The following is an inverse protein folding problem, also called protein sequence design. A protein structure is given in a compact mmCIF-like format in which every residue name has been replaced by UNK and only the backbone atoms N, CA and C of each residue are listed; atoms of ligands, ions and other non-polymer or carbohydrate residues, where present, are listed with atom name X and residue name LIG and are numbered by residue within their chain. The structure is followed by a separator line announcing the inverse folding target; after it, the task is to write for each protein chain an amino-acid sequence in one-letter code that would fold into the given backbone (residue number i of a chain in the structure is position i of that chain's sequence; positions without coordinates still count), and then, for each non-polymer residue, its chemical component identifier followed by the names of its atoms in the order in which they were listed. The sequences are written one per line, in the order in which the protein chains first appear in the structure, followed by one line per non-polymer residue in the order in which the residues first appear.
data_IF_551001740905
#
_entry.id   IF_551001740905
#
_cell.length_a   1.000
_cell.length_b   1.000
_cell.length_c   1.000
_cell.angle_alpha   90.00
_cell.angle_beta   90.00
_cell.angle_gamma   90.00
#
_symmetry.space_group_name_H-M   'P 1'
#
loop_
_entity.id
_entity.type
_entity.pdbx_description
1 polymer ?
#
# COMPACT_ATOMS: atom_id res chain seq x y z
N UNK A 1 10.04 20.48 24.33
CA UNK A 1 9.94 20.82 22.58
C UNK A 1 9.75 22.03 22.11
N UNK A 2 11.44 22.70 21.82
CA UNK A 2 11.51 24.12 20.61
C UNK A 2 10.14 24.39 19.81
N UNK A 3 9.10 25.17 20.11
CA UNK A 3 8.15 25.66 19.07
C UNK A 3 8.58 25.81 18.14
N UNK A 4 9.11 25.70 16.64
CA UNK A 4 9.45 26.04 15.69
C UNK A 4 7.84 26.31 15.20
N UNK A 5 7.31 25.82 15.10
CA UNK A 5 5.72 25.83 14.15
C UNK A 5 4.52 26.65 15.08
N UNK A 6 4.85 27.54 15.89
CA UNK A 6 3.78 28.48 16.39
C UNK A 6 2.96 28.73 15.68
N UNK A 7 1.83 28.73 14.81
CA UNK A 7 1.08 29.00 14.14
C UNK A 7 0.67 28.95 12.70
N UNK A 8 2.07 28.05 12.49
CA UNK A 8 2.15 27.74 10.82
C UNK A 8 1.68 26.23 10.45
N UNK A 9 1.05 25.24 11.69
CA UNK A 9 0.80 23.78 11.47
C UNK A 9 -0.65 24.31 11.66
N UNK A 10 -1.27 25.24 12.01
CA UNK A 10 -2.82 25.42 12.04
C UNK A 10 -3.84 25.16 10.67
N UNK A 11 -2.96 25.55 9.23
CA UNK A 11 -3.58 25.24 8.39
C UNK A 11 -2.93 24.45 6.82
N UNK A 12 -3.23 23.87 6.53
CA UNK A 12 -2.65 23.21 4.97
C UNK A 12 -2.28 24.09 4.09
N UNK A 13 -3.08 25.16 4.22
CA UNK A 13 -2.05 26.45 2.97
C UNK A 13 -1.07 27.31 3.46
N UNK A 14 -0.71 27.20 4.18
CA UNK A 14 0.14 27.77 4.99
C UNK A 14 1.52 27.53 5.25
N UNK A 15 2.07 27.94 4.42
CA UNK A 15 3.97 27.59 4.62
C UNK A 15 4.62 28.17 5.77
N UNK A 16 5.34 27.06 6.04
CA UNK A 16 6.20 27.52 7.35
C UNK A 16 7.62 28.55 6.14
N UNK A 17 8.17 29.54 7.11
CA UNK A 17 9.38 29.99 7.13
C UNK A 17 10.35 29.04 6.07
N UNK A 18 10.52 27.91 6.68
CA UNK A 18 11.32 27.08 5.67
C UNK A 18 10.84 26.10 3.60
N UNK A 19 9.40 26.75 3.94
CA UNK A 19 8.95 26.24 2.80
C UNK A 19 8.01 24.48 2.58
N UNK A 20 8.11 24.78 4.19
CA UNK A 20 7.40 22.93 5.09
C UNK A 20 5.62 23.22 4.86
N UNK A 21 5.35 22.23 4.61
CA UNK A 21 3.60 22.28 5.08
C UNK A 21 3.40 21.26 6.15
N UNK A 22 3.27 21.72 6.87
CA UNK A 22 3.28 20.26 8.81
C UNK A 22 2.64 20.23 8.68
N UNK A 23 1.00 20.47 7.95
CA UNK A 23 -0.38 19.36 8.20
C UNK A 23 -0.22 18.18 7.06
N UNK A 24 0.83 18.26 6.30
CA UNK A 24 1.33 17.15 5.16
C UNK A 24 2.26 15.97 6.01
N UNK A 25 3.34 16.23 6.11
CA UNK A 25 3.80 15.64 7.38
C UNK A 25 3.44 15.09 8.76
N UNK A 26 2.15 15.87 9.08
CA UNK A 26 1.18 15.24 10.16
C UNK A 26 0.49 14.02 9.43
N UNK A 27 0.07 14.32 8.50
CA UNK A 27 -0.99 13.14 7.70
C UNK A 27 0.03 11.94 7.35
N UNK A 28 1.72 12.12 7.20
CA UNK A 28 2.80 11.44 6.81
C UNK A 28 2.73 10.94 8.03
N UNK A 29 2.65 11.30 9.28
CA UNK A 29 2.82 10.33 10.21
C UNK A 29 1.82 9.47 10.98
N UNK A 30 0.81 9.67 10.49
CA UNK A 30 -0.39 9.01 10.51
C UNK A 30 -0.82 7.58 9.76
N UNK A 31 0.22 7.74 8.64
CA UNK A 31 0.59 6.56 8.02
C UNK A 31 2.14 5.68 8.36
N UNK A 32 2.82 6.27 8.94
CA UNK A 32 3.85 5.51 9.97
C UNK A 32 3.37 4.74 10.98
N UNK A 33 1.73 5.45 11.48
CA UNK A 33 1.74 4.20 12.56
C UNK A 33 0.45 3.74 12.76
N UNK A 34 0.52 3.10 11.34
CA UNK A 34 -0.65 1.70 10.45
C UNK A 34 0.22 0.54 10.03
N UNK A 35 -0.85 -0.11 9.90
CA UNK A 35 0.05 -1.50 10.03
C UNK A 35 0.72 -1.65 8.12
N UNK A 36 1.71 -2.48 8.21
CA UNK A 36 2.52 -2.43 7.61
C UNK A 36 1.85 -2.85 6.30
N UNK A 37 2.19 -2.06 5.18
CA UNK A 37 1.53 -2.55 3.44
C UNK A 37 3.18 -2.32 2.40
N UNK A 38 2.77 -3.83 2.27
CA UNK A 38 4.23 -4.32 1.11
C UNK A 38 3.58 -4.36 -0.15
N UNK A 39 4.39 -4.04 -1.20
CA UNK A 39 4.19 -4.00 -2.79
C UNK A 39 5.73 -4.65 -3.95
N UNK A 40 5.49 -5.57 -4.28
CA UNK A 40 5.83 -6.13 -5.10
C UNK A 40 6.26 -6.59 -6.61
N UNK A 41 6.92 -5.80 -7.09
CA UNK A 41 7.09 -6.41 -8.68
C UNK A 41 8.03 -7.28 -8.93
N UNK A 42 7.19 -8.53 -9.77
CA UNK A 42 7.76 -9.73 -9.93
C UNK A 42 8.08 -9.57 -11.04
N UNK A 43 8.39 -11.12 -11.93
CA UNK A 43 8.46 -10.88 -13.47
C UNK A 43 7.48 -10.66 -14.24
N UNK A 44 6.67 -11.86 -13.97
CA UNK A 44 5.38 -12.43 -14.20
C UNK A 44 3.85 -11.79 -13.85
N UNK A 45 4.24 -10.43 -12.56
CA UNK A 45 3.22 -9.74 -12.07
C UNK A 45 3.60 -9.25 -11.06
N UNK A 46 2.55 -8.53 -9.80
CA UNK A 46 2.96 -7.83 -8.69
C UNK A 46 1.88 -8.88 -7.61
N UNK A 47 2.56 -9.03 -6.24
CA UNK A 47 2.28 -9.35 -5.24
C UNK A 47 1.95 -8.08 -4.14
N UNK A 48 0.53 -7.85 -3.50
CA UNK A 48 0.50 -6.66 -2.70
C UNK A 48 0.14 -7.83 -1.11
N UNK A 49 0.85 -6.92 -0.48
CA UNK A 49 0.22 -7.47 1.47
C UNK A 49 0.40 -6.84 2.29
N UNK A 50 -0.49 -6.91 2.90
CA UNK A 50 -0.68 -6.19 3.97
C UNK A 50 -1.26 -6.73 5.88
N UNK A 51 -0.72 -5.91 6.17
CA UNK A 51 -0.81 -6.43 7.94
C UNK A 51 -2.32 -6.05 8.16
N UNK A 52 -2.34 -6.78 8.61
CA UNK A 52 -4.12 -5.94 9.42
C UNK A 52 -4.13 -6.58 11.07
N UNK A 53 -4.08 -6.01 11.67
CA UNK A 53 -4.12 -5.47 13.39
C UNK A 53 -5.33 -5.78 13.60
N UNK A 54 -5.78 -7.28 14.46
CA UNK A 54 -6.45 -7.46 15.16
C UNK A 54 -7.00 -6.84 16.05
N UNK A 55 -7.91 -6.01 16.08
CA UNK A 55 -8.35 -5.20 17.59
C UNK A 55 -9.02 -5.83 18.38
N UNK A 56 -10.10 -6.61 18.11
CA UNK A 56 -10.78 -7.46 19.11
C UNK A 56 -11.06 -8.91 18.30
N UNK A 57 -11.07 -9.41 19.34
CA UNK A 57 -11.37 -11.34 19.39
C UNK A 57 -12.71 -11.34 18.35
N UNK A 58 -13.47 -9.88 18.66
CA UNK A 58 -15.30 -10.61 17.93
C UNK A 58 -14.62 -10.26 16.72
N UNK A 59 -13.79 -9.37 15.89
CA UNK A 59 -14.01 -9.36 14.75
C UNK A 59 -13.95 -10.62 13.83
N UNK A 60 -14.53 -11.09 13.12
CA UNK A 60 -14.46 -12.31 12.02
C UNK A 60 -13.43 -11.51 11.13
N UNK A 61 -13.07 -13.05 10.80
CA UNK A 61 -11.56 -13.67 9.84
C UNK A 61 -11.80 -12.63 8.44
N UNK A 62 -11.25 -11.63 8.03
CA UNK A 62 -11.50 -11.15 6.22
C UNK A 62 -12.50 -9.93 6.39
N UNK A 63 -12.80 -9.40 7.57
CA UNK A 63 -13.58 -7.76 8.15
C UNK A 63 -12.22 -7.22 7.60
N UNK A 64 -12.53 -6.00 7.11
CA UNK A 64 -11.77 -4.63 7.12
C UNK A 64 -10.80 -5.08 6.74
N UNK A 65 -11.11 -5.27 4.94
CA UNK A 65 -10.50 -5.64 4.14
C UNK A 65 -9.74 -3.83 3.66
N UNK A 66 -8.09 -4.58 3.55
CA UNK A 66 -7.73 -2.89 3.29
C UNK A 66 -6.61 -3.23 1.50
N UNK A 67 -6.95 -4.25 1.42
CA UNK A 67 -7.03 -4.33 -0.41
C UNK A 67 -7.70 -4.47 -1.10
N UNK A 68 -8.07 -3.46 -2.19
CA UNK A 68 -9.09 -3.24 -2.94
C UNK A 68 -8.88 -3.20 -4.46
N UNK A 69 -9.80 -4.53 -5.12
CA UNK A 69 -9.87 -4.29 -6.52
C UNK A 69 -10.27 -2.65 -6.88
N UNK A 70 -9.44 -1.89 -8.16
CA UNK A 70 -9.77 -0.32 -8.50
C UNK A 70 -10.50 -1.37 -10.16
N UNK A 71 -9.74 -1.50 -10.72
CA UNK A 71 -10.17 -2.90 -11.98
C UNK A 71 -10.32 -3.75 -11.78
N UNK A 72 -10.50 -4.46 -13.32
CA UNK A 72 -9.94 -5.80 -13.55
C UNK A 72 -8.73 -6.01 -13.49
N UNK A 73 -7.76 -5.12 -14.32
CA UNK A 73 -6.27 -5.90 -13.99
C UNK A 73 -5.20 -4.65 -12.99
N UNK A 74 -6.08 -3.97 -12.06
CA UNK A 74 -5.63 -3.24 -11.17
C UNK A 74 -6.15 -3.12 -9.48
N UNK A 75 -4.69 -3.14 -8.54
CA UNK A 75 -5.38 -3.45 -7.05
C UNK A 75 -4.67 -2.32 -6.08
N UNK A 76 -5.34 -2.01 -5.49
CA UNK A 76 -5.25 -0.74 -4.25
C UNK A 76 -4.56 -1.33 -2.85
N UNK A 77 -3.90 -0.89 -2.44
CA UNK A 77 -3.46 -1.34 -1.32
C UNK A 77 -3.31 0.11 -0.05
N UNK A 78 -4.01 0.16 1.36
CA UNK A 78 -3.92 1.27 1.63
C UNK A 78 -3.12 1.33 2.91
N UNK A 79 -2.58 2.02 3.47
CA UNK A 79 -1.96 2.30 4.55
C UNK A 79 -2.44 3.82 5.29
N UNK A 80 -2.66 3.69 6.56
CA UNK A 80 -2.95 4.85 7.32
C UNK A 80 -4.71 4.66 7.85
N UNK A 81 -5.36 5.87 7.27
CA UNK A 81 -6.73 5.64 7.98
C UNK A 81 -7.80 4.94 7.41
N UNK A 82 -7.99 4.19 7.50
CA UNK A 82 -8.84 2.99 6.44
C UNK A 82 -9.83 4.06 5.69
N UNK A 83 -10.63 4.68 6.48
CA UNK A 83 -12.36 5.51 5.70
C UNK A 83 -11.55 6.56 4.86
N UNK A 84 -10.45 7.44 4.79
CA UNK A 84 -9.45 7.77 3.80
C UNK A 84 -9.24 6.81 2.93
N UNK A 85 -8.74 6.08 2.59
CA UNK A 85 -8.39 5.00 1.81
C UNK A 85 -9.58 4.56 1.44
N UNK A 86 -10.50 4.34 1.40
CA UNK A 86 -12.08 4.04 1.04
C UNK A 86 -12.13 5.15 -0.02
N UNK A 87 -12.28 6.55 0.25
CA UNK A 87 -12.78 7.65 -0.25
C UNK A 87 -11.66 7.30 -1.68
N UNK A 88 -10.43 7.28 -1.61
CA UNK A 88 -9.58 7.02 -2.63
C UNK A 88 -10.08 5.94 -3.79
N UNK A 89 -9.75 4.51 -2.95
CA UNK A 89 -10.81 3.67 -3.72
C UNK A 89 -11.34 4.10 -4.26
N UNK A 90 -12.73 4.78 -4.50
CA UNK A 90 -14.17 5.04 -4.67
C UNK A 90 -13.83 6.20 -6.15
N UNK A 91 -12.67 7.10 -5.30
CA UNK A 91 -12.30 8.14 -6.79
C UNK A 91 -11.72 7.05 -7.82
N UNK A 92 -11.02 6.49 -7.32
CA UNK A 92 -10.09 5.68 -8.05
C UNK A 92 -10.69 4.97 -9.60
N UNK A 93 -11.65 4.23 -8.87
CA UNK A 93 -12.67 2.91 -9.39
C UNK A 93 -14.04 4.48 -10.20
N UNK A 94 -14.02 5.57 -9.86
CA UNK A 94 -15.05 6.28 -10.77
C UNK A 94 -13.98 6.74 -12.15
N UNK A 95 -12.86 7.26 -11.75
CA UNK A 95 -11.95 7.40 -12.90
C UNK A 95 -11.53 6.35 -13.90
N UNK A 96 -11.00 5.16 -13.64
CA UNK A 96 -11.06 4.09 -13.98
C UNK A 96 -12.65 3.78 -14.91
N UNK A 97 -13.18 3.99 -14.70
CA UNK A 97 -14.60 3.68 -14.99
C UNK A 97 -15.44 4.55 -16.13
N UNK A 98 -14.63 5.54 -15.88
CA UNK A 98 -14.75 6.86 -16.55
C UNK A 98 -13.94 6.94 -17.86
N UNK A 99 -12.63 6.55 -17.61
CA UNK A 99 -11.86 6.69 -18.83
C UNK A 99 -12.18 5.49 -19.60
N UNK A 100 -12.56 3.91 -19.15
CA UNK A 100 -13.12 3.36 -20.13
C UNK A 100 -14.26 3.48 -20.65
N UNK A 101 -15.09 4.12 -20.37
CA UNK A 101 -16.52 4.68 -20.92
C UNK A 101 -16.04 5.78 -21.82
N UNK A 102 -15.19 6.94 -22.10
CA UNK A 102 -14.88 7.45 -22.82
C UNK A 102 -14.15 7.53 -24.00
N UNK A 103 -12.64 6.45 -23.78
CA UNK A 103 -12.00 5.62 -24.60
C UNK A 103 -12.06 4.49 -25.40
N UNK A 104 -13.40 3.59 -24.23
CA UNK A 104 -13.80 2.20 -24.76
C UNK A 104 -12.09 1.00 -24.33
N UNK A 105 -10.81 1.48 -23.68
CA UNK A 105 -10.21 0.88 -23.51
C UNK A 105 -10.05 0.61 -21.74
N UNK A 106 -9.03 -0.25 -21.49
CA UNK A 106 -9.06 -0.28 -19.83
C UNK A 106 -7.35 0.98 -19.52
N UNK A 107 -7.99 1.67 -18.59
CA UNK A 107 -6.86 2.80 -17.83
C UNK A 107 -5.85 2.21 -17.77
N UNK A 108 -4.75 3.19 -18.32
CA UNK A 108 -3.30 2.53 -17.78
C UNK A 108 -2.98 2.91 -16.29
N UNK A 109 -2.11 1.96 -16.10
CA UNK A 109 -2.05 2.09 -14.12
C UNK A 109 -1.20 3.71 -14.26
N UNK A 110 -0.29 3.98 -14.97
CA UNK A 110 0.47 5.03 -14.97
C UNK A 110 -0.73 6.55 -14.62
N UNK A 111 -1.41 6.48 -16.04
CA UNK A 111 -2.69 7.35 -15.99
C UNK A 111 -3.70 7.07 -14.69
N UNK A 112 -3.99 6.11 -14.29
CA UNK A 112 -4.44 5.90 -13.04
C UNK A 112 -3.94 6.53 -11.70
N UNK A 113 -2.38 6.01 -11.57
CA UNK A 113 -1.91 7.23 -10.32
C UNK A 113 -1.81 8.25 -10.31
N UNK A 114 -1.66 8.75 -11.57
CA UNK A 114 -1.45 10.40 -11.99
C UNK A 114 -3.24 11.12 -11.55
N UNK A 115 -4.08 10.33 -12.23
CA UNK A 115 -5.29 10.91 -11.49
C UNK A 115 -5.67 10.85 -10.01
N UNK A 116 -5.36 9.66 -9.18
CA UNK A 116 -5.12 9.39 -7.90
C UNK A 116 -4.08 10.57 -7.08
N UNK A 117 -3.39 10.75 -7.45
CA UNK A 117 -2.35 11.36 -6.92
C UNK A 117 -2.68 13.05 -6.99
N UNK A 118 -3.09 13.24 -8.18
CA UNK A 118 -4.07 14.43 -8.78
C UNK A 118 -4.74 14.97 -7.72
N UNK A 119 -6.14 13.66 -6.91
CA UNK A 119 -7.07 14.23 -6.46
C UNK A 119 -6.46 13.84 -4.63
N UNK A 120 -5.61 13.62 -4.72
CA UNK A 120 -4.76 13.78 -3.16
C UNK A 120 -4.22 14.89 -3.08
N UNK A 121 -3.25 15.48 -4.43
CA UNK A 121 -2.72 16.99 -4.12
C UNK A 121 -4.03 17.90 -3.66
N UNK A 122 -4.86 17.51 -4.42
CA UNK A 122 -6.26 19.03 -4.50
C UNK A 122 -6.28 18.86 -2.96
N UNK A 123 -6.44 17.94 -2.13
CA UNK A 123 -6.72 18.21 -0.81
C UNK A 123 -5.71 18.92 0.53
N UNK A 124 -4.38 19.22 -0.19
CA UNK A 124 -3.33 19.83 0.58
C UNK A 124 -3.36 21.45 0.28
N UNK A 125 -4.00 21.65 -1.24
CA UNK A 125 -4.56 23.27 -1.34
C UNK A 125 -5.73 24.04 -1.56
N UNK A 126 -6.45 23.32 -0.80
CA UNK A 126 -7.74 24.61 -0.31
C UNK A 126 -7.87 24.24 1.56
N UNK A 127 -8.00 25.59 1.91
CA UNK A 127 -7.91 25.41 3.35
C UNK A 127 -8.71 25.04 4.33
N UNK A 128 -10.36 24.92 3.58
CA UNK A 128 -11.44 24.11 4.05
C UNK A 128 -11.47 22.35 3.93
N UNK A 129 -10.01 21.87 3.58
CA UNK A 129 -10.07 20.10 3.58
C UNK A 129 -8.72 19.66 4.48
N UNK A 130 -8.67 19.11 4.68
CA UNK A 130 -7.60 18.48 5.40
C UNK A 130 -6.84 17.13 4.47
N UNK A 131 -6.07 17.55 4.58
CA UNK A 131 -4.96 15.89 3.65
C UNK A 131 -5.19 14.55 4.10
N UNK A 132 -5.31 13.78 3.04
CA UNK A 132 -5.72 12.54 3.46
C UNK A 132 -4.73 11.88 4.30
N UNK A 133 -5.08 10.87 5.40
CA UNK A 133 -4.06 10.55 6.43
C UNK A 133 -3.64 9.15 6.14
N UNK A 134 -3.51 9.10 4.54
CA UNK A 134 -2.89 7.21 4.28
C UNK A 134 -2.29 7.64 2.64
N UNK A 135 -1.60 6.67 3.09
CA UNK A 135 -0.94 6.67 1.61
C UNK A 135 -1.10 4.93 1.40
N UNK A 136 -0.93 5.08 -0.50
CA UNK A 136 -1.64 3.93 -0.87
C UNK A 136 -0.50 3.35 -2.09
N UNK A 137 -0.40 2.09 -1.97
CA UNK A 137 0.35 1.31 -3.15
C UNK A 137 -0.62 0.76 -4.08
N UNK A 138 -0.73 1.40 -5.57
CA UNK A 138 -1.36 0.52 -6.60
C UNK A 138 -0.32 -0.16 -7.61
N UNK A 139 -0.67 -1.48 -7.69
CA UNK A 139 -0.54 -2.28 -8.37
C UNK A 139 -1.54 -3.02 -9.60
N UNK A 140 -0.41 -2.78 -10.60
CA UNK A 140 -1.65 -3.22 -12.29
C UNK A 140 -0.69 -3.86 -13.42
N UNK A 141 -1.60 -4.52 -13.99
CA UNK A 141 -0.83 -5.43 -14.98
C UNK A 141 -1.37 -4.58 -16.31
N UNK A 142 -0.85 -3.93 -17.11
CA UNK A 142 -1.36 -2.89 -18.11
C UNK A 142 -0.40 -3.92 -19.49
N UNK A 143 -0.52 -3.07 -20.69
CA UNK A 143 0.09 -3.42 -21.95
C UNK A 143 1.52 -3.81 -22.21
N UNK A 144 1.89 -2.12 -20.96
CA UNK A 144 3.71 -2.56 -20.52
C UNK A 144 3.92 -3.41 -19.94
N UNK A 145 3.18 -4.24 -19.37
CA UNK A 145 3.41 -5.24 -18.34
C UNK A 145 2.93 -4.80 -16.65
N UNK A 146 3.66 -5.38 -15.87
CA UNK A 146 3.40 -4.87 -14.50
C UNK A 146 4.44 -3.74 -13.85
N UNK A 147 3.29 -3.14 -13.59
CA UNK A 147 4.22 -2.10 -12.71
C UNK A 147 3.24 -1.38 -11.83
N UNK A 148 4.08 -1.02 -10.34
CA UNK A 148 3.96 -1.03 -8.88
C UNK A 148 4.06 0.68 -9.10
N UNK A 149 3.04 1.32 -8.46
CA UNK A 149 3.36 2.95 -8.05
C UNK A 149 2.80 2.68 -6.33
N UNK A 150 3.83 3.99 -5.88
CA UNK A 150 3.42 4.43 -4.57
C UNK A 150 2.96 6.14 -4.45
N UNK A 151 1.51 6.45 -3.69
CA UNK A 151 0.96 7.22 -3.50
C UNK A 151 1.20 7.27 -2.29
N UNK A 152 1.89 8.94 -1.97
CA UNK A 152 2.01 9.13 -0.88
C UNK A 152 0.76 10.79 0.00
N UNK A 153 0.28 10.88 0.99
CA UNK A 153 -0.25 11.84 1.49
C UNK A 153 -0.40 13.25 0.59
N UNK A 154 1.01 13.63 0.22
CA UNK A 154 1.71 14.68 -0.19
C UNK A 154 1.16 14.69 -2.03
N UNK A 155 0.35 13.57 -2.91
CA UNK A 155 0.13 13.86 -3.36
C UNK A 155 1.12 13.54 -4.52
N UNK A 156 2.69 13.37 -3.58
CA UNK A 156 3.73 12.82 -4.92
C UNK A 156 3.45 11.22 -5.14
N UNK A 157 3.62 10.93 -6.84
CA UNK A 157 3.72 9.43 -6.94
C UNK A 157 4.98 9.26 -7.27
N UNK A 158 5.92 7.93 -7.55
CA UNK A 158 6.78 7.46 -8.31
C UNK A 158 6.65 5.91 -8.38
N UNK A 159 7.23 5.60 -9.80
CA UNK A 159 6.65 4.09 -10.53
C UNK A 159 8.60 3.39 -9.37
N UNK A 160 7.86 1.98 -8.40
CA UNK A 160 9.13 1.69 -7.91
C UNK A 160 9.03 -0.12 -8.19
N UNK A 161 10.03 -0.69 -8.22
CA UNK A 161 10.15 -2.11 -8.11
C UNK A 161 9.44 -2.71 -6.75
N UNK A 162 9.82 -2.34 -5.61
CA UNK A 162 9.05 -2.56 -4.57
C UNK A 162 8.78 -1.41 -3.35
N UNK A 163 8.00 -1.46 -2.77
CA UNK A 163 7.34 -0.12 -2.24
C UNK A 163 6.64 -1.17 -0.77
N UNK A 164 6.94 0.35 0.45
CA UNK A 164 6.71 -0.65 1.18
C UNK A 164 5.78 0.98 2.22
N UNK A 165 4.78 0.77 3.21
CA UNK A 165 4.07 1.89 3.94
C UNK A 165 3.89 1.26 5.23
N UNK A 166 3.39 2.25 6.27
CA UNK A 166 3.43 2.09 7.59
C UNK A 166 4.41 2.37 8.23
N UNK A 167 4.06 1.37 9.45
CA UNK A 167 5.14 1.53 10.78
C UNK A 167 6.67 0.46 10.23
N UNK A 168 6.39 -0.41 9.84
CA UNK A 168 7.43 -1.95 9.08
C UNK A 168 8.20 -1.08 8.17
N UNK A 169 8.07 0.23 7.75
CA UNK A 169 8.77 0.61 5.75
C UNK A 169 10.34 0.60 6.05
N UNK A 170 10.89 0.89 6.93
CA UNK A 170 12.54 1.04 7.20
C UNK A 170 12.99 -0.29 6.90
N UNK A 171 12.20 -1.37 7.83
CA UNK A 171 12.95 -2.52 8.00
C UNK A 171 12.32 -3.52 6.51
N UNK A 172 10.79 -2.99 6.29
CA UNK A 172 10.59 -3.78 5.04
C UNK A 172 11.23 -3.36 3.64
N UNK A 173 11.85 -1.93 3.45
CA UNK A 173 12.57 -1.62 2.52
C UNK A 173 13.93 -2.57 2.83
N UNK A 174 14.59 -2.57 3.94
CA UNK A 174 15.87 -3.33 3.59
C UNK A 174 16.09 -4.74 3.23
N UNK A 175 14.68 -5.21 3.80
CA UNK A 175 14.27 -6.99 3.30
C UNK A 175 14.31 -7.07 1.57
N UNK A 176 13.31 -5.87 1.00
CA UNK A 176 12.91 -6.07 -0.48
C UNK A 176 14.06 -5.77 -1.14
N UNK A 177 15.25 -4.20 -0.41
CA UNK A 177 16.37 -4.31 -1.37
C UNK A 177 17.34 -5.60 -1.61
N UNK A 178 16.99 -6.47 -0.09
CA UNK A 178 18.03 -7.53 -0.58
C UNK A 178 17.58 -8.83 -1.47
N UNK A 179 16.07 -8.92 -1.96
CA UNK A 179 15.47 -9.33 -3.13
C UNK A 179 16.18 -9.10 -4.42
N UNK A 180 16.30 -10.23 -5.33
CA UNK A 180 16.06 -10.13 -7.07
C UNK A 180 14.75 -9.91 -7.48
N UNK A 181 14.26 -8.87 -7.31
CA UNK A 181 12.55 -8.78 -7.92
C UNK A 181 12.61 -9.14 -9.12
N UNK A 182 13.78 -8.39 -10.24
CA UNK A 182 13.43 -9.08 -11.54
C UNK A 182 13.24 -10.62 -11.83
N UNK A 183 13.65 -11.37 -11.07
CA UNK A 183 13.79 -12.78 -11.19
C UNK A 183 12.67 -13.22 -10.66
N UNK A 184 11.77 -13.08 -9.41
CA UNK A 184 11.12 -13.48 -8.42
C UNK A 184 10.32 -13.97 -9.62
N UNK A 185 9.40 -15.15 -9.35
CA UNK A 185 7.48 -15.50 -9.65
C UNK A 185 7.04 -14.72 -8.79
N UNK A 186 6.08 -14.68 -8.99
CA UNK A 186 4.65 -14.21 -7.83
C UNK A 186 4.85 -15.19 -7.04
N UNK A 187 4.40 -16.54 -7.22
CA UNK A 187 4.47 -17.60 -6.46
C UNK A 187 5.56 -17.50 -5.15
N UNK A 188 6.65 -17.41 -5.54
CA UNK A 188 7.84 -16.62 -4.29
C UNK A 188 7.84 -15.58 -3.79
N UNK A 189 7.10 -14.32 -4.44
CA UNK A 189 7.11 -13.16 -4.16
C UNK A 189 6.29 -13.25 -3.11
N UNK A 190 4.48 -13.97 -2.81
CA UNK A 190 4.08 -14.06 -1.97
C UNK A 190 4.75 -14.19 -0.99
N UNK A 191 5.78 -15.98 -1.17
CA UNK A 191 6.27 -16.34 0.21
C UNK A 191 7.32 -14.91 0.77
N UNK A 192 7.95 -14.20 0.05
CA UNK A 192 8.70 -13.82 0.37
C UNK A 192 8.13 -12.39 1.06
N UNK A 193 6.79 -11.79 0.21
CA UNK A 193 5.75 -10.72 1.30
C UNK A 193 5.35 -10.93 2.34
N UNK A 194 4.96 -12.45 2.53
CA UNK A 194 4.64 -12.88 3.89
C UNK A 194 5.66 -12.78 5.00
N UNK A 195 6.87 -13.46 4.38
CA UNK A 195 7.96 -13.07 5.14
C UNK A 195 8.50 -11.82 5.28
N UNK A 196 8.44 -10.75 5.07
CA UNK A 196 8.92 -9.58 4.98
C UNK A 196 7.59 -9.22 6.39
N UNK A 197 6.45 -9.57 6.17
CA UNK A 197 5.94 -8.97 6.72
C UNK A 197 5.89 -9.58 8.29
N UNK A 198 6.32 -10.37 8.25
CA UNK A 198 5.84 -11.30 9.80
C UNK A 198 7.23 -11.06 10.33
N UNK A 199 8.12 -10.74 9.39
CA UNK A 199 9.50 -10.00 10.00
C UNK A 199 9.69 -8.64 10.94
N UNK A 200 8.56 -8.07 10.26
CA UNK A 200 8.73 -6.52 10.44
C UNK A 200 7.34 -6.36 11.72
N UNK A 201 7.10 -7.30 11.79
CA UNK A 201 5.97 -7.50 13.39
C UNK A 201 6.65 -7.82 14.41
N UNK A 202 6.09 -6.55 15.04
CA UNK A 202 7.03 -6.88 16.54
C UNK A 202 5.63 -7.37 17.70
N UNK A 203 5.73 -8.97 17.92
CA UNK A 203 4.57 -9.32 18.62
C UNK A 203 4.89 -9.10 20.39
N UNK A 204 5.91 -8.13 20.45
CA UNK A 204 5.70 -7.61 21.96
C UNK A 204 4.95 -6.47 22.08
N UNK A 205 4.90 -5.12 21.19
CA UNK A 205 4.31 -4.61 20.84
C UNK A 205 3.05 -4.54 20.33
N UNK A 206 3.38 -5.28 19.37
CA UNK A 206 1.93 -5.02 18.35
C UNK A 206 0.68 -6.37 18.76
N UNK A 207 -0.73 -6.07 18.46
CA UNK A 207 -1.78 -6.78 18.56
C UNK A 207 -1.14 -7.74 17.62
N UNK A 208 -1.90 -9.26 17.54
CA UNK A 208 -2.34 -10.36 16.10
C UNK A 208 -2.86 -9.54 15.60
N UNK A 209 -2.09 -10.08 14.25
CA UNK A 209 -2.90 -9.62 13.02
C UNK A 209 -2.99 -10.78 12.22
N UNK A 210 -3.92 -10.28 11.26
CA UNK A 210 -4.08 -11.26 10.13
C UNK A 210 -3.90 -10.74 8.67
N UNK A 211 -2.78 -11.50 7.76
CA UNK A 211 -2.18 -11.12 6.96
C UNK A 211 -3.23 -11.04 5.31
N UNK A 212 -3.61 -10.09 4.60
CA UNK A 212 -4.29 -10.01 3.14
C UNK A 212 -3.58 -9.99 2.22
N UNK A 213 -3.51 -10.81 1.46
CA UNK A 213 -2.38 -10.73 0.39
C UNK A 213 -3.30 -11.27 -0.86
N UNK A 214 -2.94 -10.28 -2.04
CA UNK A 214 -3.28 -10.38 -3.43
C UNK A 214 -2.24 -10.40 -4.47
N UNK A 215 -3.25 -10.10 -5.39
CA UNK A 215 -1.82 -10.93 -6.71
C UNK A 215 -2.40 -10.41 -8.13
N UNK A 216 -2.00 -10.14 -8.89
CA UNK A 216 -2.11 -9.73 -10.36
C UNK A 216 -0.96 -10.40 -11.17
N UNK A 217 -1.21 -11.49 -11.78
CA UNK A 217 0.11 -12.63 -12.42
C UNK A 217 -0.98 -12.77 -13.52
N UNK A 218 -0.31 -13.81 -14.76
CA UNK A 218 -0.29 -14.11 -15.82
C UNK A 218 -1.05 -15.40 -15.18
N UNK A 219 -1.13 -15.83 -14.34
CA UNK A 219 -1.69 -16.84 -13.67
C UNK A 219 -3.26 -16.67 -13.36
N UNK A 220 -3.50 -15.81 -12.63
CA UNK A 220 -4.28 -14.94 -12.25
C UNK A 220 -5.36 -14.19 -14.06
N UNK A 221 -4.80 -14.43 -15.42
CA UNK A 221 -5.31 -14.04 -16.00
C UNK A 221 -5.70 -12.22 -16.45
N UNK A 222 -3.94 -11.90 -15.41
CA UNK A 222 -3.94 -10.39 -15.36
C UNK A 222 -4.82 -9.85 -14.73
N UNK A 223 -5.53 -10.51 -13.93
CA UNK A 223 -6.79 -9.62 -13.08
C UNK A 223 -6.57 -9.75 -11.60
N UNK A 224 -6.63 -8.56 -10.89
CA UNK A 224 -6.63 -8.19 -9.73
C UNK A 224 -7.33 -9.51 -8.82
N UNK A 225 -7.15 -10.30 -8.10
CA UNK A 225 -7.59 -11.69 -7.40
C UNK A 225 -7.06 -11.62 -6.25
N UNK A 226 -7.74 -12.13 -5.19
CA UNK A 226 -7.11 -12.47 -3.69
C UNK A 226 -6.33 -13.73 -3.87
N UNK A 227 -5.46 -14.16 -3.15
CA UNK A 227 -4.30 -15.44 -3.49
C UNK A 227 -5.21 -16.14 -2.32
N UNK A 228 -5.62 -17.17 -3.58
CA UNK A 228 -6.14 -18.57 -2.51
C UNK A 228 -5.80 -19.30 -1.51
N UNK A 229 -7.01 -19.39 -1.06
CA UNK A 229 -6.16 -19.50 0.95
C UNK A 229 -4.89 -21.06 0.76
N UNK A 230 -4.73 -21.86 -0.19
CA UNK A 230 -3.66 -22.93 0.02
C UNK A 230 -2.29 -22.43 -0.52
N UNK A 231 -2.40 -21.64 -1.27
CA UNK A 231 -0.84 -20.42 -1.06
C UNK A 231 -1.43 -19.22 -0.19
N UNK A 232 -2.19 -19.05 0.27
CA UNK A 232 -1.79 -18.02 1.80
C UNK A 232 -1.15 -18.94 3.01
N UNK A 233 -1.96 -20.07 2.72
CA UNK A 233 -1.75 -21.24 4.45
C UNK A 233 -0.18 -21.53 3.98
N UNK A 234 0.44 -22.09 2.73
CA UNK A 234 1.55 -22.24 2.60
C UNK A 234 2.76 -21.36 3.22
N UNK A 235 2.38 -19.91 2.38
CA UNK A 235 3.26 -18.27 2.60
C UNK A 235 3.23 -18.31 4.43
N UNK A 236 1.81 -18.43 4.91
CA UNK A 236 2.40 -18.20 6.87
C UNK A 236 2.85 -19.61 6.81
N UNK A 237 2.88 -20.57 6.82
CA UNK A 237 3.68 -21.38 7.21
C UNK A 237 5.36 -21.26 7.20
N UNK A 238 5.56 -21.13 5.89
CA UNK A 238 7.44 -20.56 5.05
C UNK A 238 7.41 -19.20 5.89
N UNK A 239 6.65 -18.23 6.19
CA UNK A 239 7.20 -17.24 6.96
C UNK A 239 7.18 -17.79 8.55
N UNK A 240 6.58 -18.68 9.16
CA UNK A 240 6.63 -18.75 10.45
C UNK A 240 7.84 -20.21 10.59
N UNK A 241 8.08 -20.78 9.34
CA UNK A 241 8.99 -21.60 9.96
C UNK A 241 10.36 -20.77 9.38
N UNK A 242 10.77 -19.74 8.80
CA UNK A 242 11.81 -18.75 8.84
C UNK A 242 11.88 -17.95 9.85
N UNK A 243 10.88 -17.48 10.87
CA UNK A 243 10.96 -17.05 11.97
C UNK A 243 11.41 -17.84 13.24
N UNK A 244 11.42 -18.75 13.12
CA UNK A 244 11.84 -20.08 14.59
C UNK A 244 13.10 -19.93 13.87
N UNK A 245 13.75 -20.36 12.54
CA UNK A 245 14.71 -20.40 12.34
C UNK A 245 15.81 -19.11 12.79
N UNK A 246 15.57 -17.80 12.32
CA UNK A 246 16.11 -16.99 12.90
C UNK A 246 16.19 -16.21 14.31
N UNK A 247 15.37 -17.34 15.19
CA UNK A 247 14.90 -17.14 16.64
C UNK A 247 16.07 -18.08 17.57
N UNK A 248 16.60 -19.02 16.60
CA UNK A 248 17.10 -20.33 17.19
C UNK A 248 18.87 -19.96 16.81
N UNK A 249 19.33 -18.71 16.08
CA UNK A 249 20.99 -18.82 16.09
C UNK A 249 20.86 -17.46 16.94
#
# INVERSE_FOLDING_TARGET
MSSIGTGYDLSVTTFSPDGRVFQVEYATKAVDNSGTVVGIKCKDGIVLGVEKLVTSKMMLEGSNRRIHSVHRHSGLAVAGLAADGRQIVSRAKSEAASYEKVYGEPISVKELADRVASYVHLCTLYWWLRPFGCGVILGGYDRDGPQLYMIEPSGVFHKYFGAALGKGRQAAKTEIEKLKLSELTCREGIVEVAKIIYGVHDEAKDKAFELELSWICDESNRQHQKVPNDLLEQAKAAAQAALEEMDAD
#
